data_IF_445635664835
#
_entry.id   IF_445635664835
#
_cell.length_a   1.000
_cell.length_b   1.000
_cell.length_c   1.000
_cell.angle_alpha   90.00
_cell.angle_beta   90.00
_cell.angle_gamma   90.00
#
_symmetry.space_group_name_H-M   'P 1'
#
loop_
_entity.id
_entity.type
_entity.pdbx_description
1 polymer ?
#
# COMPACT_ATOMS: atom_id res chain seq x y z
N UNK A 1 -2.22 -5.61 -18.44
CA UNK A 1 -1.80 -5.36 -19.74
C UNK A 1 -2.46 -6.57 -20.47
N UNK A 2 -3.25 -7.51 -19.90
CA UNK A 2 -3.67 -8.66 -21.15
C UNK A 2 -4.98 -8.46 -21.66
N UNK A 3 -6.12 -7.01 -20.43
CA UNK A 3 -6.79 -6.60 -20.86
C UNK A 3 -6.59 -5.64 -21.63
N UNK A 4 -5.58 -4.97 -21.81
CA UNK A 4 -5.06 -3.86 -22.01
C UNK A 4 -4.82 -4.39 -24.30
N UNK A 5 -4.66 -5.58 -24.06
CA UNK A 5 -4.37 -6.25 -25.71
C UNK A 5 -5.48 -6.41 -26.58
N UNK A 6 -5.98 -5.25 -27.42
CA UNK A 6 -6.66 -5.64 -29.06
C UNK A 6 -8.58 -5.97 -28.07
N UNK A 7 -8.21 -7.40 -28.57
CA UNK A 7 -9.68 -7.80 -29.13
C UNK A 7 -10.41 -8.41 -27.66
N UNK A 8 -9.72 -8.67 -26.89
CA UNK A 8 -10.58 -8.91 -25.24
C UNK A 8 -11.06 -7.79 -24.72
N UNK A 9 -10.90 -6.28 -24.89
CA UNK A 9 -11.96 -5.45 -24.35
C UNK A 9 -12.99 -5.64 -24.65
N UNK A 10 -13.58 -5.80 -26.13
CA UNK A 10 -14.60 -6.33 -26.52
C UNK A 10 -14.80 -7.30 -26.79
N UNK A 11 -14.36 -8.45 -26.38
CA UNK A 11 -14.80 -9.42 -25.98
C UNK A 11 -15.53 -9.46 -24.37
N UNK A 12 -14.86 -9.21 -23.61
CA UNK A 12 -15.62 -8.92 -22.21
C UNK A 12 -16.63 -7.86 -21.59
N UNK A 13 -17.00 -6.99 -22.64
CA UNK A 13 -17.82 -5.75 -22.51
C UNK A 13 -17.24 -4.51 -21.99
N UNK A 14 -15.67 -4.31 -22.27
CA UNK A 14 -15.22 -3.50 -21.37
C UNK A 14 -14.65 -2.23 -22.03
N UNK A 15 -15.29 -1.01 -21.56
CA UNK A 15 -15.42 0.36 -22.50
C UNK A 15 -14.06 0.99 -22.00
N UNK A 16 -13.49 0.83 -21.16
CA UNK A 16 -12.11 1.43 -20.67
C UNK A 16 -11.25 0.81 -19.60
N UNK A 17 -9.99 0.71 -20.27
CA UNK A 17 -8.99 -0.11 -19.14
C UNK A 17 -7.49 1.04 -18.75
N UNK A 18 -7.34 1.04 -17.48
CA UNK A 18 -7.14 1.46 -16.99
C UNK A 18 -4.93 0.88 -16.77
N UNK A 19 -4.01 1.13 -17.09
CA UNK A 19 -2.70 0.56 -16.34
C UNK A 19 -2.10 1.39 -15.91
N UNK A 20 -1.71 0.87 -14.37
CA UNK A 20 -1.03 1.09 -13.97
C UNK A 20 -2.26 2.05 -12.67
N UNK A 21 -1.86 3.37 -11.82
CA UNK A 21 -2.10 3.50 -10.50
C UNK A 21 -3.14 4.71 -10.91
N UNK A 22 -4.70 4.21 -11.27
CA UNK A 22 -5.75 5.26 -10.65
C UNK A 22 -6.04 6.52 -10.23
N UNK A 23 -5.22 6.49 -9.04
CA UNK A 23 -5.61 7.53 -7.65
C UNK A 23 -5.43 9.12 -7.90
N UNK A 24 -4.68 9.47 -9.44
CA UNK A 24 -4.61 10.75 -9.88
C UNK A 24 -5.55 11.30 -10.80
N UNK A 25 -6.49 10.41 -11.87
CA UNK A 25 -7.28 10.44 -12.58
C UNK A 25 -8.89 9.84 -12.65
N UNK A 26 -8.72 9.09 -11.37
CA UNK A 26 -10.06 8.08 -11.61
C UNK A 26 -11.33 9.31 -11.13
N UNK A 27 -11.35 10.42 -10.61
CA UNK A 27 -12.34 11.36 -10.63
C UNK A 27 -12.82 12.03 -12.27
N UNK A 28 -11.51 12.34 -12.75
CA UNK A 28 -11.84 12.97 -13.84
C UNK A 28 -12.28 11.99 -15.10
N UNK A 29 -11.99 10.59 -14.80
CA UNK A 29 -12.11 9.52 -15.91
C UNK A 29 -13.69 8.96 -15.59
N UNK A 30 -14.09 9.20 -14.72
CA UNK A 30 -15.88 8.85 -14.45
C UNK A 30 -16.33 10.00 -15.08
N UNK A 31 -16.39 11.25 -14.86
CA UNK A 31 -16.50 12.28 -15.25
C UNK A 31 -16.73 12.12 -17.13
N UNK A 32 -15.39 11.70 -17.57
CA UNK A 32 -15.52 11.58 -18.96
C UNK A 32 -16.33 10.05 -19.42
N UNK A 33 -16.53 9.42 -18.87
CA UNK A 33 -17.00 8.48 -18.64
C UNK A 33 -18.85 8.32 -18.91
N UNK A 34 -19.07 9.39 -17.65
CA UNK A 34 -20.60 9.60 -17.79
C UNK A 34 -21.01 10.95 -19.19
N UNK A 35 -20.08 11.04 -19.94
CA UNK A 35 -20.34 12.33 -20.86
C UNK A 35 -20.04 11.17 -22.55
N UNK A 36 -19.49 9.92 -22.29
CA UNK A 36 -19.22 9.33 -23.23
C UNK A 36 -18.14 9.03 -24.24
N UNK A 37 -16.72 10.64 -23.33
CA UNK A 37 -15.58 10.68 -23.73
C UNK A 37 -14.39 10.06 -23.26
N UNK A 38 -14.81 9.18 -22.31
CA UNK A 38 -13.34 8.23 -21.80
C UNK A 38 -12.79 7.58 -23.17
N UNK A 39 -11.47 7.68 -23.13
CA UNK A 39 -10.54 6.54 -23.87
C UNK A 39 -10.32 5.07 -23.81
N UNK A 40 -10.40 4.52 -24.59
CA UNK A 40 -10.46 3.11 -24.63
C UNK A 40 -9.31 2.44 -23.78
N UNK A 41 -8.27 3.40 -23.71
CA UNK A 41 -7.09 2.74 -22.78
C UNK A 41 -6.09 4.10 -22.03
N UNK A 42 -5.89 3.91 -21.10
CA UNK A 42 -5.27 4.72 -20.26
C UNK A 42 -3.85 4.33 -19.18
N UNK A 43 -2.67 4.74 -19.75
CA UNK A 43 -1.52 4.50 -19.10
C UNK A 43 -1.56 5.94 -17.61
N UNK A 44 -1.62 4.96 -16.63
CA UNK A 44 -1.35 6.21 -14.98
C UNK A 44 -0.38 5.66 -14.51
N UNK A 45 0.36 5.88 -13.75
CA UNK A 45 1.79 6.10 -12.62
C UNK A 45 1.73 6.73 -11.99
N UNK A 46 1.31 7.29 -10.19
CA UNK A 46 1.66 8.14 -9.12
C UNK A 46 2.83 7.94 -9.45
N UNK A 47 3.57 9.51 -9.81
CA UNK A 47 4.72 9.89 -9.25
C UNK A 47 4.78 10.60 -8.41
N UNK A 48 4.38 11.46 -7.36
CA UNK A 48 4.34 11.86 -5.91
C UNK A 48 3.29 10.69 -5.52
N UNK A 49 4.09 10.75 -3.66
CA UNK A 49 3.05 10.27 -2.98
C UNK A 49 2.01 10.75 -2.42
N UNK A 50 2.43 12.13 -2.83
CA UNK A 50 1.14 12.97 -1.97
C UNK A 50 0.08 13.20 -2.60
N UNK A 51 0.04 12.75 -3.49
CA UNK A 51 -1.51 12.65 -4.71
C UNK A 51 -1.96 11.56 -4.63
N UNK A 52 -1.61 10.44 -3.88
CA UNK A 52 -2.51 9.17 -3.35
C UNK A 52 -3.46 9.94 -2.54
N UNK A 53 -4.63 9.63 -2.72
CA UNK A 53 -5.98 10.64 -1.72
C UNK A 53 -5.53 9.86 -0.33
N UNK A 54 -5.54 10.61 0.91
CA UNK A 54 -5.92 9.73 2.05
C UNK A 54 -7.44 9.72 2.30
N UNK A 55 -7.26 8.53 3.07
CA UNK A 55 -8.92 7.87 3.62
C UNK A 55 -9.37 9.00 4.35
N UNK A 56 -11.13 9.11 4.01
CA UNK A 56 -11.96 9.76 4.47
C UNK A 56 -12.81 9.05 5.49
N UNK A 57 -12.94 8.04 5.79
CA UNK A 57 -14.09 6.86 5.54
C UNK A 57 -13.22 5.97 6.75
N UNK A 58 -14.09 5.04 7.74
CA UNK A 58 -13.24 3.74 8.36
C UNK A 58 -12.82 2.37 6.88
N UNK A 59 -12.27 2.48 6.87
CA UNK A 59 -11.77 1.09 6.16
C UNK A 59 -12.12 -0.40 6.67
N UNK A 60 -12.22 -1.00 5.91
CA UNK A 60 -12.48 -2.45 6.10
C UNK A 60 -11.24 -3.28 7.16
N UNK A 61 -11.88 -3.40 8.03
CA UNK A 61 -10.85 -4.24 8.75
C UNK A 61 -9.46 -3.58 9.55
N UNK A 62 -10.41 -2.13 9.91
CA UNK A 62 -9.12 -0.95 9.47
C UNK A 62 -7.78 -1.14 8.82
N UNK A 63 -7.88 -1.26 7.87
CA UNK A 63 -6.78 -1.64 6.61
C UNK A 63 -6.14 -0.23 5.88
N UNK A 64 -5.08 0.04 6.16
CA UNK A 64 -4.47 1.29 5.72
C UNK A 64 -2.91 0.74 4.94
N UNK A 65 -2.85 1.55 4.08
CA UNK A 65 -2.11 1.22 3.03
C UNK A 65 -0.83 2.09 3.62
N UNK A 66 0.52 1.25 3.82
CA UNK A 66 1.67 1.79 4.41
C UNK A 66 2.91 1.91 3.30
N UNK A 67 2.89 1.06 2.34
CA UNK A 67 3.99 1.08 1.37
C UNK A 67 3.41 0.55 -0.32
N UNK A 68 3.35 1.10 -1.07
CA UNK A 68 3.31 0.62 -2.42
C UNK A 68 4.74 0.15 -3.52
N UNK A 69 4.11 -0.77 -3.97
CA UNK A 69 5.55 -1.43 -4.63
C UNK A 69 6.21 -2.22 -3.87
N UNK A 70 7.38 -3.02 -4.14
CA UNK A 70 8.67 -3.70 -3.34
C UNK A 70 10.21 -3.13 -3.99
N UNK A 71 9.96 -3.10 -5.14
CA UNK A 71 11.14 -2.92 -6.13
C UNK A 71 12.51 -4.34 -6.29
N UNK A 72 11.52 -5.19 -5.61
CA UNK A 72 12.73 -6.67 -5.63
C UNK A 72 12.87 -6.83 -7.24
N UNK A 73 12.30 -6.40 -8.01
CA UNK A 73 11.94 -7.37 -9.61
C UNK A 73 11.95 -8.99 -10.11
N UNK A 74 11.26 -9.24 -9.21
CA UNK A 74 10.85 -10.70 -9.62
C UNK A 74 9.84 -11.06 -10.87
N UNK A 75 10.29 -11.91 -11.59
CA UNK A 75 10.07 -12.13 -13.24
C UNK A 75 8.51 -12.57 -13.46
N UNK A 76 7.99 -13.10 -11.99
CA UNK A 76 6.70 -13.65 -11.53
C UNK A 76 5.59 -12.63 -10.98
N UNK A 77 6.07 -11.47 -10.97
CA UNK A 77 5.18 -10.54 -10.38
C UNK A 77 4.89 -9.54 -11.16
N UNK A 78 3.53 -8.67 -11.18
CA UNK A 78 3.34 -7.64 -12.11
C UNK A 78 3.37 -6.24 -10.94
N UNK A 79 3.33 -6.96 -9.78
CA UNK A 79 3.09 -5.51 -8.82
C UNK A 79 4.82 -5.18 -8.99
N UNK A 80 6.07 -5.58 -9.05
CA UNK A 80 6.86 -5.60 -9.45
C UNK A 80 7.19 -4.53 -10.45
N UNK A 81 6.34 -4.11 -11.45
CA UNK A 81 7.04 -2.94 -12.19
C UNK A 81 6.46 -1.67 -11.88
N UNK A 82 5.86 -1.10 -10.37
CA UNK A 82 5.59 -0.14 -9.61
C UNK A 82 6.92 0.17 -8.46
N UNK A 83 7.05 1.48 -9.05
CA UNK A 83 8.19 2.46 -7.87
C UNK A 83 7.96 2.03 -6.52
N UNK A 84 8.84 1.59 -6.12
CA UNK A 84 8.70 1.57 -4.45
C UNK A 84 8.36 3.28 -3.60
N UNK A 85 6.91 3.06 -2.92
CA UNK A 85 6.97 4.47 -2.30
C UNK A 85 6.29 4.04 -0.72
N UNK A 86 7.04 4.68 0.08
CA UNK A 86 6.50 4.80 1.26
C UNK A 86 5.58 5.44 2.02
N UNK A 87 4.50 5.72 2.57
CA UNK A 87 3.57 6.56 2.76
C UNK A 87 3.80 6.87 4.06
N UNK A 88 4.20 8.27 4.97
CA UNK A 88 5.08 8.82 5.93
C UNK A 88 3.85 8.90 7.18
N UNK A 89 5.27 8.28 8.16
CA UNK A 89 4.27 7.92 9.29
C UNK A 89 2.79 9.06 10.00
N UNK A 90 3.03 9.94 9.90
CA UNK A 90 2.22 11.20 10.20
C UNK A 90 0.83 11.06 9.66
N UNK A 91 1.40 10.34 8.08
CA UNK A 91 -0.19 10.45 7.21
C UNK A 91 -0.72 8.96 7.90
N UNK A 92 0.02 7.95 7.69
CA UNK A 92 -0.41 6.70 8.66
C UNK A 92 -1.39 7.03 9.72
N UNK A 93 -0.66 7.78 10.75
CA UNK A 93 -0.92 8.15 12.30
C UNK A 93 -2.52 8.85 11.76
N UNK A 94 -2.72 9.63 10.97
CA UNK A 94 -4.35 10.66 10.93
C UNK A 94 -4.96 9.56 9.94
N UNK A 95 -4.57 8.29 9.14
CA UNK A 95 -5.45 7.32 8.52
C UNK A 95 -6.02 6.31 9.68
N UNK A 96 -5.19 5.55 10.62
CA UNK A 96 -4.97 5.19 11.64
C UNK A 96 -5.95 5.39 12.54
N UNK A 97 -5.88 6.99 12.64
CA UNK A 97 -6.99 7.34 13.53
C UNK A 97 -8.21 7.69 13.42
N UNK A 98 -8.36 7.29 11.79
CA UNK A 98 -10.18 7.37 11.47
C UNK A 98 -10.62 6.23 12.11
N UNK A 99 -10.06 5.28 11.68
CA UNK A 99 -9.91 3.74 12.08
C UNK A 99 -10.68 3.50 13.32
N UNK A 100 -9.63 4.09 13.98
CA UNK A 100 -9.89 3.78 15.75
C UNK A 100 -11.23 4.87 16.23
N UNK A 101 -11.29 5.71 15.68
CA UNK A 101 -12.23 6.52 16.45
C UNK A 101 -13.59 6.14 15.97
N UNK A 102 -13.82 5.47 14.45
CA UNK A 102 -14.71 4.48 14.39
C UNK A 102 -15.20 3.58 15.43
N UNK A 103 -14.05 2.78 16.35
CA UNK A 103 -14.01 2.04 17.30
C UNK A 103 -13.38 1.00 17.29
N UNK A 104 -12.31 0.62 15.84
CA UNK A 104 -11.28 -0.39 15.88
C UNK A 104 -10.37 0.00 17.07
N UNK A 105 -9.98 -1.37 17.44
CA UNK A 105 -8.40 -1.29 18.34
C UNK A 105 -7.90 -1.89 17.67
N UNK A 106 -7.59 -2.50 16.73
CA UNK A 106 -6.40 -2.58 16.14
C UNK A 106 -5.91 -1.92 14.52
N UNK A 107 -5.42 -1.61 13.83
CA UNK A 107 -4.75 -1.48 12.89
C UNK A 107 -3.63 -2.17 11.66
N UNK A 108 -3.97 -2.68 10.51
CA UNK A 108 -3.82 -3.12 9.74
C UNK A 108 -3.33 -2.58 8.49
N UNK A 109 -1.64 -2.73 8.04
CA UNK A 109 -0.81 -1.67 7.44
C UNK A 109 -0.99 -3.08 6.34
N UNK A 110 -1.88 -2.48 5.03
CA UNK A 110 -1.22 -3.18 3.74
C UNK A 110 -0.27 -2.33 2.89
N UNK A 111 0.70 -3.83 2.15
CA UNK A 111 1.98 -3.12 1.83
C UNK A 111 2.28 -4.26 1.00
N UNK A 112 3.15 -3.99 -0.15
CA UNK A 112 3.62 -5.25 -1.07
C UNK A 112 4.48 -5.63 -0.80
N UNK A 113 5.41 -5.58 0.60
CA UNK A 113 6.76 -6.13 1.60
C UNK A 113 6.49 -5.18 2.46
N UNK A 114 6.05 -5.56 3.66
CA UNK A 114 6.05 -4.76 4.84
C UNK A 114 7.41 -4.47 5.43
N UNK A 115 8.41 -5.31 5.23
CA UNK A 115 9.68 -5.64 6.50
C UNK A 115 10.71 -4.81 5.04
N UNK A 116 10.35 -3.83 3.80
CA UNK A 116 11.19 -3.04 3.06
C UNK A 116 10.52 -1.70 3.62
N UNK A 117 9.35 -1.33 3.96
CA UNK A 117 8.88 0.12 4.60
C UNK A 117 10.11 0.98 4.99
N UNK A 118 10.33 1.92 4.49
CA UNK A 118 11.67 2.88 4.76
C UNK A 118 13.11 2.22 4.44
N UNK A 119 13.02 1.11 3.47
CA UNK A 119 14.53 0.38 3.19
C UNK A 119 15.20 1.49 2.19
N UNK A 120 16.41 1.64 1.91
CA UNK A 120 16.94 1.85 0.79
C UNK A 120 17.37 0.73 -0.09
N UNK A 121 16.03 1.06 -1.66
CA UNK A 121 16.13 -0.02 -2.26
C UNK A 121 17.15 -1.18 -3.40
N UNK A 122 18.57 -1.02 -2.61
CA UNK A 122 19.43 -1.10 -3.11
C UNK A 122 19.85 -2.99 -2.62
N UNK A 123 19.65 -2.70 -1.41
CA UNK A 123 20.26 -3.81 0.05
C UNK A 123 18.70 -5.12 -0.24
N UNK A 124 17.55 -4.40 -0.27
CA UNK A 124 16.54 -5.48 0.31
C UNK A 124 16.52 -5.59 1.72
N UNK A 125 17.25 -5.17 2.69
CA UNK A 125 17.19 -4.97 3.82
C UNK A 125 16.65 -5.27 4.78
N UNK A 126 15.90 -4.94 5.69
CA UNK A 126 14.76 -4.42 6.31
C UNK A 126 15.99 -2.72 7.14
N UNK A 127 14.73 -2.02 7.26
CA UNK A 127 14.98 -0.95 7.95
C UNK A 127 14.72 -0.98 9.42
N UNK A 128 15.56 -1.69 10.34
CA UNK A 128 15.30 -1.59 11.58
C UNK A 128 13.94 -0.37 12.26
N UNK A 129 14.69 0.71 12.03
CA UNK A 129 14.45 2.14 12.88
C UNK A 129 13.26 2.62 12.33
N UNK A 130 12.69 2.19 10.81
CA UNK A 130 11.94 2.90 10.65
C UNK A 130 10.41 2.13 10.66
N UNK A 131 10.70 0.88 10.87
CA UNK A 131 9.48 -0.27 10.87
C UNK A 131 9.38 -0.49 12.36
N UNK A 132 10.21 -0.21 13.49
CA UNK A 132 10.12 -0.17 14.74
C UNK A 132 9.33 1.21 14.89
N UNK A 133 9.90 2.32 14.45
CA UNK A 133 9.27 3.56 14.46
C UNK A 133 7.88 3.54 14.24
N UNK A 134 7.51 3.12 12.85
CA UNK A 134 6.14 2.79 12.66
C UNK A 134 5.18 2.18 13.58
N UNK A 135 5.63 1.28 14.11
CA UNK A 135 4.72 0.15 15.05
C UNK A 135 4.53 0.98 16.13
N UNK A 136 5.49 1.60 16.92
CA UNK A 136 5.68 2.55 17.71
C UNK A 136 4.52 3.67 17.74
N UNK A 137 4.64 4.55 16.71
CA UNK A 137 3.83 5.48 16.28
C UNK A 137 2.54 4.86 16.31
N UNK A 138 2.30 4.11 15.78
CA UNK A 138 0.98 3.54 15.69
C UNK A 138 0.03 3.16 16.98
N UNK A 139 0.98 2.48 17.96
CA UNK A 139 0.58 2.04 19.45
C UNK A 139 0.65 3.19 19.52
N UNK A 140 1.49 4.44 19.97
CA UNK A 140 1.24 5.78 20.45
C UNK A 140 -0.11 6.48 20.18
N UNK A 141 -0.76 6.35 19.50
CA UNK A 141 -2.02 6.81 18.81
C UNK A 141 -3.57 5.85 19.38
N UNK A 142 -2.83 4.76 19.85
CA UNK A 142 -4.14 4.11 20.54
C UNK A 142 -4.46 2.30 20.28
N UNK A 143 -3.86 2.68 18.96
CA UNK A 143 -3.57 0.81 18.39
C UNK A 143 -3.43 -0.41 19.33
N UNK A 144 -4.28 -1.15 19.95
CA UNK A 144 -4.06 -2.17 20.83
C UNK A 144 -2.70 -2.91 20.22
N UNK A 145 -3.07 -3.51 19.24
CA UNK A 145 -2.08 -4.21 17.91
C UNK A 145 -2.40 -3.76 16.55
N UNK A 146 -0.80 -3.87 16.05
CA UNK A 146 -0.54 -3.35 14.26
C UNK A 146 -0.35 -4.58 13.96
N UNK A 147 -0.86 -5.25 12.53
CA UNK A 147 -0.62 -5.88 12.01
C UNK A 147 -0.21 -5.73 10.59
N UNK A 148 0.43 -6.84 9.67
CA UNK A 148 0.46 -6.55 8.51
C UNK A 148 -0.34 -7.32 7.69
N UNK A 149 0.22 -7.18 6.49
CA UNK A 149 -0.32 -8.21 5.62
C UNK A 149 -0.14 -9.34 4.78
N UNK A 150 1.26 -8.76 4.44
CA UNK A 150 2.68 -9.01 4.06
C UNK A 150 4.33 -9.04 4.26
N UNK A 151 4.46 -10.41 4.40
CA UNK A 151 6.04 -10.24 5.08
C UNK A 151 7.15 -11.51 3.98
N UNK A 152 7.99 -11.45 3.55
CA UNK A 152 8.99 -12.11 3.38
C UNK A 152 9.98 -13.04 4.12
N UNK A 153 9.88 -14.34 3.99
CA UNK A 153 10.73 -14.80 4.89
C UNK A 153 12.24 -14.45 4.51
N UNK A 154 12.41 -13.66 3.80
CA UNK A 154 14.07 -13.46 3.32
C UNK A 154 14.50 -12.43 4.41
N UNK A 155 13.16 -11.24 4.53
CA UNK A 155 13.17 -10.55 5.21
C UNK A 155 13.38 -10.42 6.73
N UNK A 156 12.50 -11.54 7.26
CA UNK A 156 12.33 -12.40 8.57
C UNK A 156 13.67 -13.15 9.14
N UNK A 157 14.27 -13.16 8.40
CA UNK A 157 15.68 -13.58 7.91
C UNK A 157 16.81 -13.63 8.45
N UNK A 158 16.93 -12.21 7.83
CA UNK A 158 17.65 -11.15 7.77
C UNK A 158 17.91 -10.28 8.86
N UNK A 159 16.54 -9.83 9.33
CA UNK A 159 16.59 -9.57 10.98
C UNK A 159 15.60 -10.41 12.06
N UNK A 160 15.88 -11.42 12.25
CA UNK A 160 14.89 -11.58 13.76
C UNK A 160 14.88 -11.05 14.57
N UNK A 161 15.73 -10.39 14.83
CA UNK A 161 15.57 -9.22 15.97
C UNK A 161 14.55 -8.57 15.67
N UNK A 162 14.15 -7.23 14.67
CA UNK A 162 12.91 -6.89 14.12
C UNK A 162 11.76 -7.42 14.77
N UNK A 163 11.91 -8.62 13.91
CA UNK A 163 10.79 -9.46 14.57
C UNK A 163 10.48 -9.71 15.77
N UNK A 164 11.22 -9.83 16.69
CA UNK A 164 11.46 -10.42 18.09
C UNK A 164 10.50 -8.81 18.49
N UNK A 165 10.83 -7.75 18.48
CA UNK A 165 10.89 -6.94 18.70
C UNK A 165 9.68 -5.78 18.54
N UNK A 166 8.94 -5.89 17.21
CA UNK A 166 7.47 -5.51 16.55
C UNK A 166 6.56 -6.55 17.56
N UNK A 167 7.18 -7.86 17.39
CA UNK A 167 6.15 -8.40 18.48
C UNK A 167 6.37 -8.57 19.94
N UNK A 168 7.57 -7.89 20.62
CA UNK A 168 7.34 -7.00 21.99
C UNK A 168 6.50 -5.74 21.76
N UNK A 169 6.97 -4.72 20.65
CA UNK A 169 5.58 -3.65 20.72
C UNK A 169 4.30 -3.82 20.96
N UNK A 170 4.13 -5.48 20.53
CA UNK A 170 2.29 -5.70 19.82
C UNK A 170 2.02 -6.21 21.65
N UNK A 171 2.66 -6.54 22.41
CA UNK A 171 2.62 -7.02 23.96
C UNK A 171 2.65 -8.64 23.06
N UNK A 172 2.80 -9.25 22.20
CA UNK A 172 2.66 -10.73 22.19
C UNK A 172 3.60 -11.62 22.78
N UNK A 173 3.66 -11.91 23.96
CA UNK A 173 4.12 -12.92 24.37
C UNK A 173 4.23 -14.71 24.15
#
# INVERSE_FOLDING_TARGET
>A
WELAKSDRMRIHGIDTVVVGEADELALDLFRDLEKGDAPELLHCFVRNIQNIPEITAPTVNSLIEAMRGCGRGCDFCDVNKRSKKDLPLERLQREAKINLDYGFDSVWLHSDEMLLYGCDNRDFYPNYDAITSLWKGLKDIGANFVGTTHMTFSGVVADPKLIHDISEINDMH
#
